data_IF_931615060401
#
_entry.id   IF_931615060401
#
_cell.length_a   1.000
_cell.length_b   1.000
_cell.length_c   1.000
_cell.angle_alpha   90.00
_cell.angle_beta   90.00
_cell.angle_gamma   90.00
#
_symmetry.space_group_name_H-M   'P 1'
#
loop_
_entity.id
_entity.type
_entity.pdbx_description
1 polymer ?
#
# COMPACT_ATOMS: atom_id res chain seq x y z
N UNK A 1 13.55 4.53 14.45
CA UNK A 1 14.27 3.43 13.43
C UNK A 1 13.65 2.18 14.15
N UNK A 2 12.63 1.46 13.64
CA UNK A 2 12.31 0.62 14.21
C UNK A 2 13.23 -0.52 13.89
N UNK A 3 14.26 -0.86 12.97
CA UNK A 3 15.39 -1.18 12.86
C UNK A 3 16.91 -0.65 12.61
N UNK A 4 18.01 -0.86 12.90
CA UNK A 4 19.12 0.24 12.48
C UNK A 4 19.05 0.44 11.43
N UNK A 5 19.22 1.48 11.02
CA UNK A 5 19.27 2.66 9.38
C UNK A 5 18.32 2.04 8.80
N UNK A 6 17.06 1.99 9.35
CA UNK A 6 15.78 1.75 8.46
C UNK A 6 15.23 2.92 8.96
N UNK A 7 14.25 3.69 8.50
CA UNK A 7 13.72 4.92 8.76
C UNK A 7 12.30 4.09 8.91
N UNK A 8 11.33 4.80 9.87
CA UNK A 8 9.88 4.43 9.75
C UNK A 8 8.67 4.63 8.56
N UNK A 9 9.52 5.85 7.75
CA UNK A 9 8.70 5.81 6.51
C UNK A 9 8.99 4.74 5.44
N UNK A 10 10.02 4.69 5.72
CA UNK A 10 10.71 3.42 4.94
C UNK A 10 10.21 2.44 4.90
N UNK A 11 9.83 1.94 5.78
CA UNK A 11 8.77 0.81 6.06
C UNK A 11 7.60 1.01 5.50
N UNK A 12 6.82 2.10 5.75
CA UNK A 12 5.94 2.24 4.90
C UNK A 12 4.34 1.13 5.55
N UNK A 13 4.44 1.30 6.66
CA UNK A 13 3.50 -0.07 7.34
C UNK A 13 1.96 0.16 7.48
N UNK A 14 1.99 1.20 7.36
CA UNK A 14 0.28 1.57 6.46
C UNK A 14 -0.26 1.37 5.47
N UNK A 15 0.54 1.13 4.59
CA UNK A 15 0.50 0.50 2.67
C UNK A 15 0.22 -1.10 2.88
N UNK A 16 0.91 -1.79 4.01
CA UNK A 16 0.49 -2.92 4.56
C UNK A 16 -0.53 -3.38 5.22
N UNK A 17 -1.14 -4.53 4.47
CA UNK A 17 -2.83 -4.62 4.63
C UNK A 17 -2.96 -5.39 6.33
N UNK A 18 -1.78 -6.35 6.36
CA UNK A 18 -1.78 -7.12 7.52
C UNK A 18 -1.95 -5.83 8.38
N UNK A 19 -1.26 -4.53 8.39
CA UNK A 19 -1.06 -3.18 9.45
C UNK A 19 -2.45 -2.67 9.76
N UNK A 20 -3.03 -2.49 8.29
CA UNK A 20 -4.30 -1.98 8.03
C UNK A 20 -5.28 -2.76 9.05
N UNK A 21 -5.50 -3.79 8.63
CA UNK A 21 -6.03 -4.38 9.67
C UNK A 21 -6.27 -4.52 11.15
N UNK A 22 -4.83 -4.60 11.72
CA UNK A 22 -4.92 -4.47 13.04
C UNK A 22 -5.32 -2.88 13.47
N UNK A 23 -4.74 -2.05 12.39
CA UNK A 23 -4.97 -0.57 12.93
C UNK A 23 -6.62 -0.31 13.09
N UNK A 24 -7.48 -1.15 12.17
CA UNK A 24 -8.77 -0.86 11.96
C UNK A 24 -9.45 -1.44 13.28
N UNK A 25 -8.59 -2.72 13.78
CA UNK A 25 -9.17 -3.41 14.91
C UNK A 25 -8.66 -2.49 15.96
N UNK A 26 -7.71 -1.95 16.09
CA UNK A 26 -7.42 -1.14 17.62
C UNK A 26 -8.28 0.33 17.44
N UNK A 27 -8.32 0.73 16.24
CA UNK A 27 -9.95 1.79 16.17
C UNK A 27 -10.90 1.44 16.97
N UNK A 28 -11.58 0.38 16.68
CA UNK A 28 -12.67 -0.24 17.09
C UNK A 28 -12.38 -0.84 18.82
N UNK A 29 -11.62 -1.27 19.06
CA UNK A 29 -11.32 -1.48 20.37
C UNK A 29 -11.33 -0.48 21.43
N UNK A 30 -10.66 0.81 20.61
CA UNK A 30 -10.31 2.10 21.36
C UNK A 30 -12.27 2.60 21.78
N UNK A 31 -13.20 2.30 20.77
CA UNK A 31 -14.81 2.45 21.15
C UNK A 31 -15.28 2.65 22.86
N UNK A 32 -14.04 1.63 23.36
CA UNK A 32 -14.38 1.39 24.85
C UNK A 32 -13.41 0.80 25.72
N UNK A 33 -12.22 1.72 25.65
CA UNK A 33 -10.57 1.65 26.28
C UNK A 33 -10.60 0.53 27.67
N UNK A 34 -11.55 1.31 28.01
CA UNK A 34 -11.50 0.56 30.10
C UNK A 34 -11.94 -0.80 30.06
N UNK A 35 -12.85 -1.56 29.17
CA UNK A 35 -13.07 -2.77 29.26
C UNK A 35 -12.23 -3.31 28.02
N UNK A 36 -11.74 -2.95 26.93
CA UNK A 36 -10.71 -3.35 25.77
C UNK A 36 -9.21 -3.35 26.47
N UNK A 37 -8.67 -2.59 27.51
CA UNK A 37 -7.62 -2.30 27.56
C UNK A 37 -6.43 -3.62 27.13
N UNK A 38 -6.65 -4.44 27.62
CA UNK A 38 -5.92 -5.73 27.83
C UNK A 38 -5.87 -5.95 26.43
N UNK A 39 -7.13 -6.13 25.22
CA UNK A 39 -7.19 -6.70 23.94
C UNK A 39 -6.27 -4.69 23.45
N UNK A 40 -6.15 -3.73 23.70
CA UNK A 40 -5.32 -2.80 23.09
C UNK A 40 -4.07 -3.07 23.04
N UNK A 41 -3.56 -3.33 24.43
CA UNK A 41 -1.98 -3.59 24.12
C UNK A 41 -1.72 -4.41 23.48
N UNK A 42 -2.43 -6.15 23.37
CA UNK A 42 -2.06 -6.99 23.08
C UNK A 42 -2.00 -6.51 21.68
N UNK A 43 -2.96 -6.13 21.15
CA UNK A 43 -3.30 -5.38 19.23
C UNK A 43 -2.02 -4.06 18.82
N UNK A 44 -1.61 -3.48 20.37
CA UNK A 44 -0.19 -2.31 20.00
C UNK A 44 1.18 -3.30 19.43
N UNK A 45 1.05 -4.32 20.64
CA UNK A 45 2.41 -5.22 20.91
C UNK A 45 2.39 -6.14 19.54
N UNK A 46 1.41 -6.37 18.64
CA UNK A 46 1.29 -6.81 17.37
C UNK A 46 1.72 -6.30 16.72
N UNK A 47 1.18 -4.60 16.59
CA UNK A 47 1.63 -3.91 15.61
C UNK A 47 3.33 -3.46 15.58
N UNK A 48 3.22 -3.52 16.54
CA UNK A 48 4.81 -3.09 16.52
C UNK A 48 5.80 -3.71 16.20
N UNK A 49 5.81 -5.19 16.59
CA UNK A 49 6.36 -6.45 16.39
C UNK A 49 5.82 -6.72 14.71
N UNK A 50 4.78 -6.36 14.34
CA UNK A 50 5.07 -6.09 12.53
C UNK A 50 5.96 -5.28 12.36
N UNK A 51 5.85 -3.64 12.89
CA UNK A 51 7.04 -2.86 12.17
C UNK A 51 8.50 -3.47 11.96
N UNK A 52 8.58 -3.96 13.21
CA UNK A 52 9.64 -4.44 13.35
C UNK A 52 9.83 -5.56 12.31
N UNK A 53 9.23 -6.32 12.18
CA UNK A 53 9.44 -7.55 10.85
C UNK A 53 9.69 -7.26 9.50
N UNK A 54 8.44 -6.15 9.29
CA UNK A 54 8.49 -5.11 8.27
C UNK A 54 10.18 -4.64 7.83
N UNK A 55 10.30 -3.29 8.72
CA UNK A 55 11.83 -3.28 8.69
C UNK A 55 12.81 -4.44 8.27
N UNK A 56 12.75 -5.47 9.15
CA UNK A 56 14.25 -6.53 9.26
C UNK A 56 13.91 -6.47 7.36
N UNK A 57 12.36 -7.36 6.64
CA UNK A 57 12.51 -7.62 5.86
C UNK A 57 12.85 -6.57 4.92
N UNK A 58 12.62 -5.02 4.74
CA UNK A 58 13.13 -4.20 4.23
C UNK A 58 14.78 -3.95 3.96
N UNK A 59 15.44 -4.37 5.38
CA UNK A 59 16.76 -4.28 5.66
C UNK A 59 17.56 -5.47 4.77
N UNK A 60 17.06 -6.84 4.88
CA UNK A 60 17.26 -8.22 3.90
C UNK A 60 16.83 -7.98 2.68
N UNK A 61 16.44 -7.64 1.91
CA UNK A 61 15.85 -6.75 0.42
C UNK A 61 17.25 -6.07 -0.38
N UNK A 62 17.53 -5.09 1.43
CA UNK A 62 18.44 -4.36 0.74
C UNK A 62 20.26 -4.63 0.57
N UNK A 63 20.25 -5.91 1.31
CA UNK A 63 21.57 -6.35 1.63
C UNK A 63 21.44 -7.57 0.35
N UNK A 64 20.83 -8.21 0.20
CA UNK A 64 20.46 -9.17 -1.03
C UNK A 64 20.34 -8.37 -2.06
N UNK A 65 19.77 -7.23 -2.28
CA UNK A 65 20.32 -6.38 -3.84
C UNK A 65 21.86 -6.25 -4.05
N UNK A 66 22.30 -5.82 -2.98
CA UNK A 66 23.76 -4.96 -2.54
C UNK A 66 24.89 -6.62 -3.13
N UNK A 67 24.23 -7.45 -2.14
CA UNK A 67 25.18 -8.49 -2.63
C UNK A 67 25.07 -9.24 -4.30
N UNK A 68 23.81 -9.04 -4.86
CA UNK A 68 23.80 -8.97 -6.38
C UNK A 68 24.82 -8.01 -7.12
N UNK A 69 24.31 -6.76 -6.64
CA UNK A 69 24.91 -6.18 -7.26
C UNK A 69 25.85 -4.70 -6.75
N UNK A 70 26.79 -5.86 -5.91
CA UNK A 70 28.27 -4.90 -4.96
C UNK A 70 28.64 -3.50 -5.71
N UNK A 71 28.73 -3.16 -6.50
CA UNK A 71 28.85 -1.99 -7.27
C UNK A 71 27.78 -0.77 -6.87
N UNK A 72 26.73 -1.12 -6.63
CA UNK A 72 25.54 -0.53 -6.42
C UNK A 72 25.54 -0.42 -4.66
N UNK A 73 25.50 1.50 -4.53
CA UNK A 73 25.44 1.91 -3.22
C UNK A 73 23.87 1.18 -2.65
N UNK A 74 24.23 0.80 -1.12
CA UNK A 74 22.73 0.70 -0.39
C UNK A 74 21.70 1.51 -0.70
N UNK A 75 22.04 2.63 -0.96
CA UNK A 75 20.51 3.84 -1.27
C UNK A 75 21.28 4.86 -2.43
N UNK A 76 20.67 4.61 -3.64
CA UNK A 76 20.73 5.06 -4.98
C UNK A 76 19.70 5.97 -4.98
N UNK A 77 20.41 7.48 -4.81
CA UNK A 77 19.34 8.77 -4.75
C UNK A 77 18.19 8.91 -3.50
N UNK A 78 18.89 8.38 -2.49
CA UNK A 78 18.35 8.39 -1.21
C UNK A 78 16.91 7.35 -1.04
N UNK A 79 17.12 6.57 -2.31
CA UNK A 79 16.02 4.93 -1.83
C UNK A 79 16.92 3.90 -1.76
N UNK A 80 16.42 3.15 -0.86
CA UNK A 80 16.92 1.89 -0.66
C UNK A 80 17.54 0.88 -1.90
N UNK A 81 18.35 0.10 -1.78
CA UNK A 81 18.27 -0.42 -3.01
C UNK A 81 17.54 -1.66 -3.40
N UNK A 82 16.98 -2.27 -2.16
CA UNK A 82 15.74 -2.81 -1.80
C UNK A 82 14.24 -2.94 -2.56
N UNK A 83 13.91 -1.28 -2.38
CA UNK A 83 13.03 -1.00 -2.95
C UNK A 83 13.03 -0.38 -4.65
N UNK A 84 14.03 -0.54 -4.92
CA UNK A 84 14.34 -0.18 -6.80
C UNK A 84 14.20 -1.63 -7.15
N UNK A 85 13.31 -1.73 -8.30
CA UNK A 85 12.57 -2.74 -8.87
C UNK A 85 13.33 -3.26 -9.90
N UNK A 86 14.91 -3.56 -9.81
CA UNK A 86 15.77 -4.24 -10.30
C UNK A 86 15.44 -5.40 -11.00
N UNK A 87 14.84 -6.35 -10.25
CA UNK A 87 14.64 -7.03 -10.88
C UNK A 87 13.33 -7.22 -12.18
N UNK A 88 12.34 -6.32 -12.26
CA UNK A 88 11.44 -6.07 -12.90
C UNK A 88 12.12 -5.20 -14.13
N UNK A 89 13.41 -5.00 -14.27
CA UNK A 89 13.89 -4.12 -15.27
C UNK A 89 14.24 -4.77 -16.40
N UNK A 90 14.09 -5.22 -17.27
CA UNK A 90 14.58 -6.29 -18.75
C UNK A 90 16.15 -5.62 -18.60
N UNK A 91 16.41 -4.03 -19.29
CA UNK A 91 17.75 -3.47 -19.22
C UNK A 91 18.62 -3.92 -18.52
N UNK A 92 18.50 -3.92 -17.21
CA UNK A 92 19.40 -4.30 -15.71
C UNK A 92 19.40 -6.02 -16.53
N UNK A 93 18.47 -6.51 -16.36
CA UNK A 93 18.29 -8.25 -16.36
C UNK A 93 19.77 -8.23 -17.99
N UNK A 94 19.24 -7.37 -19.01
CA UNK A 94 20.09 -7.67 -19.90
C UNK A 94 21.42 -7.52 -19.23
N UNK A 95 22.14 -6.26 -18.88
CA UNK A 95 23.21 -5.55 -18.38
C UNK A 95 23.80 -6.48 -17.71
N UNK A 96 23.20 -7.17 -16.10
CA UNK A 96 23.69 -8.44 -15.38
C UNK A 96 24.18 -9.42 -16.17
N UNK A 97 23.30 -10.00 -16.94
CA UNK A 97 23.95 -11.39 -18.21
C UNK A 97 25.43 -10.78 -18.87
N UNK A 98 25.20 -9.67 -19.53
CA UNK A 98 26.17 -9.23 -20.26
C UNK A 98 28.03 -8.79 -19.26
N UNK A 99 27.36 -8.42 -18.38
CA UNK A 99 28.37 -8.28 -17.00
C UNK A 99 29.11 -9.79 -16.24
N UNK A 100 28.13 -10.66 -16.47
CA UNK A 100 28.44 -12.25 -15.93
C UNK A 100 29.22 -12.73 -17.33
N UNK A 101 29.00 -12.59 -18.53
CA UNK A 101 29.96 -13.02 -20.11
C UNK A 101 31.33 -12.22 -19.54
N UNK A 102 31.74 -11.18 -19.69
CA UNK A 102 32.60 -10.43 -19.68
C UNK A 102 33.30 -10.78 -18.12
N UNK A 103 32.82 -11.00 -17.13
CA UNK A 103 33.73 -11.08 -15.60
C UNK A 103 34.49 -12.83 -15.98
N UNK A 104 33.81 -13.63 -17.01
CA UNK A 104 34.94 -14.47 -17.62
C UNK A 104 36.15 -14.84 -18.09
N UNK A 105 36.70 -13.69 -18.01
CA UNK A 105 37.82 -13.62 -18.98
C UNK A 105 38.70 -11.99 -18.51
N UNK A 106 39.85 -12.21 -17.94
CA UNK A 106 40.30 -10.80 -17.32
C UNK A 106 40.23 -10.28 -18.48
N UNK A 107 40.89 -10.06 -19.61
CA UNK A 107 40.43 -9.47 -20.67
C UNK A 107 39.72 -8.42 -20.95
N UNK A 108 38.33 -8.68 -20.85
CA UNK A 108 37.52 -8.06 -20.88
C UNK A 108 36.60 -7.67 -19.82
N UNK A 109 37.84 -7.35 -18.14
CA UNK A 109 37.65 -6.70 -17.28
C UNK A 109 36.63 -5.24 -17.10
N UNK A 110 37.59 -4.19 -18.00
CA UNK A 110 37.03 -2.81 -18.89
C UNK A 110 36.04 -2.80 -19.12
N UNK A 111 35.44 -3.83 -20.00
CA UNK A 111 34.01 -3.83 -20.23
C UNK A 111 33.18 -4.16 -19.31
N UNK A 112 33.17 -4.93 -18.42
CA UNK A 112 32.56 -5.47 -17.00
C UNK A 112 32.57 -4.17 -16.29
N UNK A 113 33.41 -3.68 -16.19
CA UNK A 113 33.32 -1.75 -15.26
C UNK A 113 31.99 -1.43 -16.38
N UNK A 114 32.48 -0.99 -17.77
CA UNK A 114 31.55 0.08 -18.37
C UNK A 114 30.36 -0.44 -18.30
N UNK A 115 29.90 -1.88 -18.17
CA UNK A 115 28.72 -2.39 -17.68
C UNK A 115 28.63 -2.39 -16.60
N UNK A 116 28.83 -2.10 -15.59
CA UNK A 116 28.77 -1.43 -14.14
C UNK A 116 27.76 -0.22 -14.09
N UNK A 117 29.10 0.85 -15.03
CA UNK A 117 28.37 1.92 -15.04
C UNK A 117 27.09 2.22 -15.38
N UNK A 118 26.87 1.26 -17.03
CA UNK A 118 25.37 1.71 -17.31
C UNK A 118 24.91 0.69 -16.42
N UNK A 119 24.99 -0.14 -15.35
CA UNK A 119 23.79 -0.29 -14.40
C UNK A 119 23.42 0.57 -13.70
N UNK A 120 24.92 1.38 -13.06
CA UNK A 120 24.58 2.81 -12.21
C UNK A 120 23.57 3.52 -12.97
N UNK A 121 23.81 3.92 -13.90
CA UNK A 121 22.48 4.87 -14.77
C UNK A 121 21.42 4.45 -14.75
N UNK A 122 21.31 3.33 -14.99
CA UNK A 122 19.82 2.73 -14.89
C UNK A 122 19.24 2.47 -13.57
N UNK A 123 20.16 1.97 -12.50
CA UNK A 123 19.65 2.32 -10.84
C UNK A 123 19.17 4.05 -10.45
N UNK A 124 19.99 4.34 -11.05
CA UNK A 124 19.42 5.76 -11.26
C UNK A 124 18.18 6.28 -11.56
N UNK A 125 18.07 6.06 -12.67
CA UNK A 125 16.64 5.99 -13.38
C UNK A 125 15.72 5.49 -12.83
N UNK A 126 15.74 4.45 -12.21
CA UNK A 126 14.53 3.51 -11.46
C UNK A 126 14.14 4.30 -9.73
N UNK A 127 15.41 4.63 -9.59
CA UNK A 127 15.29 5.29 -8.53
C UNK A 127 14.79 6.80 -8.32
N UNK A 128 14.77 7.41 -9.41
CA UNK A 128 13.70 8.38 -10.32
C UNK A 128 12.68 8.71 -9.75
N UNK A 129 12.38 7.12 -10.89
CA UNK A 129 10.93 6.75 -10.80
C UNK A 129 10.47 6.49 -9.94
N UNK A 130 10.67 5.79 -8.71
CA UNK A 130 10.07 5.56 -7.72
C UNK A 130 10.13 7.10 -7.10
N UNK A 131 10.83 7.83 -6.53
CA UNK A 131 10.57 9.10 -6.49
C UNK A 131 9.64 9.95 -6.66
N UNK A 132 9.61 9.93 -7.98
CA UNK A 132 8.32 10.40 -8.78
C UNK A 132 7.26 9.90 -8.56
N UNK A 133 6.96 8.62 -8.38
CA UNK A 133 5.73 8.03 -8.10
C UNK A 133 5.45 8.44 -6.78
N UNK A 134 6.31 8.50 -6.06
CA UNK A 134 6.43 8.79 -4.25
C UNK A 134 5.28 9.94 -4.53
N UNK A 135 6.13 11.23 -5.10
CA UNK A 135 5.63 12.71 -5.14
C UNK A 135 4.71 12.81 -5.77
N UNK A 136 4.13 12.50 -7.03
CA UNK A 136 2.47 12.16 -7.51
C UNK A 136 1.88 11.91 -6.14
N UNK A 137 1.65 10.65 -5.64
CA UNK A 137 1.13 10.18 -4.77
C UNK A 137 0.91 11.24 -3.67
N UNK A 138 2.08 11.84 -3.23
CA UNK A 138 2.24 12.71 -2.09
C UNK A 138 0.88 14.19 -2.42
N UNK A 139 1.46 14.60 -3.56
CA UNK A 139 0.63 15.85 -4.68
C UNK A 139 -0.85 15.30 -4.56
N UNK A 140 -1.10 14.36 -4.87
CA UNK A 140 -2.31 13.57 -5.28
C UNK A 140 -3.35 13.72 -3.91
N UNK A 141 -2.49 13.24 -2.60
CA UNK A 141 -3.08 13.19 -1.36
C UNK A 141 -3.26 14.58 -0.82
N UNK A 142 -2.52 15.99 -0.83
CA UNK A 142 -2.56 17.01 -0.49
C UNK A 142 -3.72 17.46 -0.79
N UNK A 143 -3.67 17.51 -2.56
CA UNK A 143 -4.88 17.91 -3.20
C UNK A 143 -6.47 17.43 -2.74
N UNK A 144 -6.56 16.00 -2.43
CA UNK A 144 -7.76 15.45 -2.26
C UNK A 144 -7.71 16.07 -0.64
N UNK A 145 -7.04 16.68 0.71
CA UNK A 145 -7.32 16.98 1.80
C UNK A 145 -7.46 18.52 1.55
N UNK A 146 -6.62 19.43 0.85
CA UNK A 146 -7.13 20.38 0.60
C UNK A 146 -8.53 21.09 -0.07
N UNK A 147 -9.26 19.93 -0.81
CA UNK A 147 -10.50 20.53 -1.10
C UNK A 147 -11.55 19.66 0.01
N UNK A 148 -11.06 18.66 1.16
CA UNK A 148 -11.81 18.31 2.08
C UNK A 148 -11.50 18.41 3.33
N UNK A 149 -11.05 19.75 4.38
CA UNK A 149 -10.47 20.10 5.35
C UNK A 149 -10.85 19.49 6.46
N UNK A 150 -12.19 18.57 6.32
CA UNK A 150 -12.10 18.10 7.41
C UNK A 150 -11.73 16.72 7.54
N UNK A 151 -11.45 16.47 6.40
CA UNK A 151 -10.44 15.19 6.51
C UNK A 151 -9.30 15.38 6.83
N UNK A 152 -8.85 15.20 8.29
CA UNK A 152 -7.50 15.97 9.08
C UNK A 152 -6.59 15.32 9.07
N UNK A 153 -6.30 14.05 8.47
CA UNK A 153 -5.03 13.14 8.21
C UNK A 153 -5.12 12.70 6.76
N UNK A 154 -3.69 12.30 6.56
CA UNK A 154 -3.17 11.83 5.51
C UNK A 154 -4.06 10.59 4.61
N UNK A 155 -4.52 9.62 5.20
CA UNK A 155 -5.27 8.61 5.48
C UNK A 155 -6.68 8.21 5.90
N UNK A 156 -7.31 7.78 5.58
CA UNK A 156 -8.38 7.08 6.35
C UNK A 156 -8.82 5.82 6.35
N UNK A 157 -8.42 4.97 7.25
CA UNK A 157 -8.50 3.57 7.87
C UNK A 157 -7.11 2.99 6.98
N UNK A 158 -5.96 4.27 7.45
CA UNK A 158 -4.38 3.14 6.51
C UNK A 158 -4.60 3.34 4.95
N UNK A 159 -5.75 3.99 4.37
CA UNK A 159 -5.82 3.98 2.99
C UNK A 159 -5.50 5.66 2.23
N UNK A 160 -4.26 6.30 1.88
CA UNK A 160 -4.47 7.34 1.19
C UNK A 160 -5.93 7.92 0.74
N UNK A 161 -5.49 9.25 1.26
CA UNK A 161 -7.01 10.08 0.52
C UNK A 161 -7.03 10.06 -1.28
N UNK A 162 -5.97 10.23 -1.88
CA UNK A 162 -5.58 10.06 -3.28
C UNK A 162 -6.27 8.60 -3.88
N UNK A 163 -6.33 7.77 -3.10
CA UNK A 163 -6.69 6.31 -3.53
C UNK A 163 -8.73 6.23 -3.00
N UNK A 164 -9.12 6.80 -2.11
CA UNK A 164 -10.66 6.86 -2.10
C UNK A 164 -11.12 7.12 -3.30
N UNK A 165 -12.41 6.72 -3.89
CA UNK A 165 -13.45 6.98 -4.86
C UNK A 165 -14.37 8.25 -4.64
N UNK A 166 -13.52 9.08 -3.73
CA UNK A 166 -14.81 10.41 -3.13
C UNK A 166 -15.57 11.11 -4.35
N UNK A 167 -14.66 11.22 -5.68
CA UNK A 167 -15.33 11.68 -6.72
C UNK A 167 -16.33 10.97 -7.42
N UNK A 168 -16.32 9.73 -7.49
CA UNK A 168 -16.93 8.83 -8.22
C UNK A 168 -17.94 8.16 -7.05
N UNK A 169 -18.13 8.44 -5.79
CA UNK A 169 -19.16 8.16 -4.50
C UNK A 169 -20.16 9.18 -4.53
N UNK A 170 -21.20 9.50 -4.97
CA UNK A 170 -22.66 10.24 -5.30
C UNK A 170 -23.07 10.38 -3.92
N UNK A 171 -23.26 9.48 -3.17
CA UNK A 171 -23.45 9.55 -1.67
C UNK A 171 -22.89 10.84 -0.76
N UNK A 172 -21.06 10.58 -0.96
CA UNK A 172 -20.19 11.44 0.00
C UNK A 172 -20.24 12.43 -1.28
N UNK A 173 -20.38 13.12 -3.02
CA UNK A 173 -20.98 14.48 -3.68
C UNK A 173 -21.70 14.90 -3.09
N UNK A 174 -23.26 14.12 -3.07
CA UNK A 174 -24.09 14.35 -2.37
C UNK A 174 -24.37 15.64 -0.86
N UNK A 175 -23.67 14.80 0.08
CA UNK A 175 -23.21 15.31 1.10
C UNK A 175 -22.49 16.82 1.04
N UNK A 176 -21.29 16.19 0.11
CA UNK A 176 -20.63 17.33 -0.18
C UNK A 176 -20.94 18.65 -0.72
N UNK A 177 -21.97 18.58 -1.72
CA UNK A 177 -23.17 19.73 -2.07
C UNK A 177 -23.72 20.45 -1.31
N UNK A 178 -24.52 19.56 0.08
CA UNK A 178 -25.14 19.81 0.99
C UNK A 178 -23.86 20.75 1.87
N UNK A 179 -22.19 20.37 2.38
CA UNK A 179 -21.84 20.99 3.50
C UNK A 179 -20.95 22.38 2.21
N UNK A 180 -21.43 22.25 0.94
CA UNK A 180 -20.79 23.87 0.35
C UNK A 180 -21.93 25.10 -0.03
N UNK A 181 -23.07 24.45 0.26
CA UNK A 181 -24.45 25.25 0.35
C UNK A 181 -24.79 25.41 2.07
N UNK A 182 -24.38 24.72 2.92
CA UNK A 182 -24.38 25.24 4.33
C UNK A 182 -22.98 26.45 4.65
N UNK A 183 -21.87 26.46 4.08
CA UNK A 183 -21.15 27.03 4.15
C UNK A 183 -21.33 28.53 3.99
N UNK A 184 -22.15 28.77 3.07
CA UNK A 184 -22.54 30.27 2.42
C UNK A 184 -22.67 31.00 3.75
N UNK A 185 -23.32 30.35 4.70
CA UNK A 185 -23.91 31.55 6.33
C UNK A 185 -23.45 30.00 7.13
N UNK A 186 -21.55 30.16 7.55
CA UNK A 186 -21.13 29.22 8.26
C UNK A 186 -22.14 29.59 9.56
N UNK A 187 -21.85 30.77 9.97
CA UNK A 187 -22.37 30.95 11.56
C UNK A 187 -23.88 30.51 11.40
N UNK A 188 -24.71 30.61 10.81
CA UNK A 188 -25.84 30.18 10.91
C UNK A 188 -26.22 28.99 11.21
N UNK A 189 -25.45 27.80 10.17
CA UNK A 189 -25.53 26.84 9.70
C UNK A 189 -24.14 25.73 10.74
N UNK A 190 -23.50 26.33 11.61
CA UNK A 190 -22.56 25.82 12.08
C UNK A 190 -22.76 24.27 12.61
N UNK A 191 -24.08 23.95 13.22
CA UNK A 191 -24.09 22.48 13.96
C UNK A 191 -24.48 21.96 12.45
N UNK A 192 -25.20 21.88 11.67
CA UNK A 192 -25.36 21.23 10.33
C UNK A 192 -24.15 21.64 9.54
N UNK A 193 -22.88 21.90 10.02
CA UNK A 193 -21.84 21.98 9.12
C UNK A 193 -20.79 20.54 10.06
N UNK A 194 -21.16 21.06 11.59
CA UNK A 194 -20.02 19.48 11.94
C UNK A 194 -20.92 18.58 11.46
N UNK A 195 -22.44 18.31 11.14
CA UNK A 195 -23.09 17.03 11.22
C UNK A 195 -23.07 16.66 9.78
N UNK A 196 -22.16 17.71 8.89
CA UNK A 196 -21.98 17.42 7.68
C UNK A 196 -20.76 16.60 7.68
N UNK A 197 -19.68 17.48 8.42
CA UNK A 197 -18.11 17.20 8.15
C UNK A 197 -18.16 16.09 8.82
N UNK A 198 -19.20 15.25 9.77
CA UNK A 198 -19.15 13.57 10.87
C UNK A 198 -19.16 12.77 9.40
N UNK A 199 -20.58 13.15 9.11
CA UNK A 199 -20.91 12.46 7.61
C UNK A 199 -19.66 11.87 6.61
N UNK A 200 -19.47 12.92 6.13
CA UNK A 200 -18.61 12.81 5.15
C UNK A 200 -17.25 11.82 5.67
N UNK A 201 -16.77 12.17 6.63
CA UNK A 201 -15.59 10.96 7.40
C UNK A 201 -15.89 10.09 7.92
N UNK A 202 -17.19 9.58 8.17
CA UNK A 202 -17.57 8.64 7.99
C UNK A 202 -17.70 7.79 6.92
N UNK A 203 -18.62 8.28 5.74
CA UNK A 203 -18.35 8.06 4.30
C UNK A 203 -16.96 7.39 3.89
N UNK A 204 -15.89 8.51 4.39
CA UNK A 204 -14.49 8.45 4.01
C UNK A 204 -14.41 7.30 4.53
N UNK A 205 -14.37 7.05 5.20
CA UNK A 205 -14.12 5.82 6.32
C UNK A 205 -14.88 4.63 5.39
N UNK A 206 -15.96 4.65 4.86
CA UNK A 206 -16.44 3.35 4.98
C UNK A 206 -15.97 2.98 3.37
N UNK A 207 -15.90 3.91 2.47
CA UNK A 207 -14.83 3.76 1.05
C UNK A 207 -13.44 3.51 1.64
N UNK A 208 -12.93 3.65 2.17
CA UNK A 208 -11.36 3.03 2.27
C UNK A 208 -11.32 1.33 2.81
N UNK A 209 -13.13 1.67 3.86
CA UNK A 209 -12.82 -0.04 3.75
C UNK A 209 -13.31 -0.90 2.71
N UNK A 210 -13.97 -0.26 1.77
CA UNK A 210 -14.16 -0.60 0.82
C UNK A 210 -13.44 -1.14 -0.45
N UNK A 211 -11.88 0.22 -0.54
CA UNK A 211 -11.13 -0.35 -1.35
C UNK A 211 -10.09 -1.58 -0.09
N UNK A 212 -9.82 -1.23 0.54
CA UNK A 212 -8.88 -2.19 1.20
C UNK A 212 -9.63 -3.85 1.29
N UNK A 213 -11.00 -4.21 1.19
CA UNK A 213 -12.01 -5.24 0.72
C UNK A 213 -11.44 -5.59 -0.76
N UNK A 214 -11.56 -4.77 -1.93
CA UNK A 214 -11.35 -4.89 -2.90
C UNK A 214 -9.75 -5.36 -3.10
N UNK A 215 -9.19 -4.67 -2.63
CA UNK A 215 -7.43 -5.18 -2.69
C UNK A 215 -7.09 -6.53 -1.90
N UNK A 216 -7.59 -6.91 -0.96
CA UNK A 216 -7.28 -7.91 -0.08
C UNK A 216 -8.54 -10.00 -1.27
N UNK A 217 -9.56 -8.92 -1.92
CA UNK A 217 -9.93 -9.72 -2.71
C UNK A 217 -8.95 -10.38 -3.92
N UNK A 218 -8.54 -9.05 -4.45
CA UNK A 218 -7.64 -8.58 -5.69
C UNK A 218 -6.66 -9.86 -5.33
N UNK A 219 -6.24 -9.63 -4.51
CA UNK A 219 -4.90 -10.72 -3.62
C UNK A 219 -5.10 -11.89 -3.89
N UNK A 220 -6.27 -12.51 -3.28
CA UNK A 220 -6.72 -13.76 -2.80
C UNK A 220 -7.11 -14.38 -4.40
N UNK A 221 -7.80 -13.62 -5.27
CA UNK A 221 -8.02 -14.37 -6.29
C UNK A 221 -7.38 -13.78 -7.27
N UNK A 222 -5.97 -13.78 -7.59
CA UNK A 222 -4.86 -13.38 -8.57
C UNK A 222 -5.98 -13.13 -9.96
N UNK A 223 -6.54 -14.73 -10.60
CA UNK A 223 -6.45 -14.68 -12.14
C UNK A 223 -7.51 -13.23 -12.18
N UNK A 224 -8.10 -12.76 -11.19
CA UNK A 224 -9.56 -11.82 -11.48
C UNK A 224 -8.43 -10.25 -11.85
N UNK A 225 -7.18 -10.19 -11.49
CA UNK A 225 -6.11 -9.39 -11.60
C UNK A 225 -6.26 -8.99 -13.41
N UNK A 226 -6.16 -10.04 -14.02
CA UNK A 226 -6.00 -10.18 -15.32
C UNK A 226 -7.34 -9.61 -16.14
N UNK A 227 -8.42 -9.64 -15.50
CA UNK A 227 -9.38 -9.21 -16.61
C UNK A 227 -10.13 -7.92 -15.90
N UNK A 228 -8.97 -6.69 -15.87
CA UNK A 228 -9.47 -5.47 -15.21
C UNK A 228 -9.93 -4.53 -15.91
N UNK A 229 -11.57 -4.60 -16.00
CA UNK A 229 -12.31 -3.45 -16.49
C UNK A 229 -12.44 -2.46 -15.76
N UNK A 230 -13.22 -1.70 -16.45
CA UNK A 230 -13.97 -0.52 -15.21
C UNK A 230 -14.94 -1.29 -14.46
N UNK A 231 -15.28 -0.86 -13.05
CA UNK A 231 -16.36 -1.39 -12.51
C UNK A 231 -16.67 -3.09 -12.27
N UNK A 232 -16.04 -4.10 -13.10
CA UNK A 232 -16.47 -5.07 -12.77
C UNK A 232 -16.27 -6.20 -11.09
N UNK A 233 -14.89 -5.14 -10.66
CA UNK A 233 -14.90 -5.96 -9.08
C UNK A 233 -15.78 -5.22 -8.02
N UNK A 234 -16.73 -4.32 -8.51
CA UNK A 234 -17.69 -3.42 -7.64
C UNK A 234 -19.10 -4.40 -7.99
N UNK A 235 -19.11 -5.12 -9.39
CA UNK A 235 -20.02 -5.95 -10.01
C UNK A 235 -20.09 -7.41 -9.18
N UNK A 236 -18.88 -8.02 -9.17
CA UNK A 236 -18.32 -8.99 -8.81
C UNK A 236 -18.68 -9.44 -6.92
N UNK A 237 -18.06 -8.08 -6.53
CA UNK A 237 -18.82 -8.14 -5.05
C UNK A 237 -20.00 -8.22 -4.68
N UNK A 238 -20.93 -7.78 -5.47
CA UNK A 238 -22.52 -7.76 -5.65
C UNK A 238 -23.39 -9.38 -6.37
N UNK A 239 -22.37 -9.98 -7.21
CA UNK A 239 -23.06 -10.73 -7.78
C UNK A 239 -22.96 -11.77 -7.33
N UNK A 240 -24.69 -12.79 -6.75
CA UNK A 240 -24.43 -13.52 -5.68
C UNK A 240 -24.26 -15.11 -6.55
N UNK A 241 -24.03 -15.29 -8.23
CA UNK A 241 -23.19 -16.48 -8.20
C UNK A 241 -21.76 -16.78 -8.04
N UNK A 242 -20.97 -15.31 -7.98
CA UNK A 242 -20.03 -15.09 -7.62
C UNK A 242 -19.77 -15.06 -6.10
N UNK A 243 -20.90 -14.79 -5.23
CA UNK A 243 -20.37 -15.38 -4.01
C UNK A 243 -20.23 -16.93 -3.61
N UNK A 244 -21.36 -17.46 -4.21
CA UNK A 244 -21.33 -19.02 -4.21
C UNK A 244 -19.87 -19.79 -4.60
N UNK A 245 -19.52 -19.41 -6.01
CA UNK A 245 -18.05 -19.66 -6.40
C UNK A 245 -17.05 -19.62 -5.53
N UNK A 246 -17.18 -17.89 -5.10
CA UNK A 246 -15.98 -18.14 -3.82
C UNK A 246 -16.22 -19.18 -3.21
N UNK A 247 -17.39 -19.18 -1.99
CA UNK A 247 -16.96 -20.54 -0.89
C UNK A 247 -16.40 -21.69 -1.41
N UNK A 248 -16.95 -22.18 -2.64
CA UNK A 248 -16.70 -23.28 -3.26
C UNK A 248 -15.22 -22.97 -3.70
N UNK A 249 -14.60 -22.21 -4.35
CA UNK A 249 -12.91 -21.95 -4.89
C UNK A 249 -12.06 -22.34 -3.39
N UNK A 250 -13.05 -21.05 -2.11
CA UNK A 250 -11.81 -21.49 -0.82
C UNK A 250 -11.95 -22.49 -0.04
N UNK A 251 -13.08 -23.69 -0.45
CA UNK A 251 -13.27 -24.87 0.21
C UNK A 251 -12.10 -25.87 -0.90
N UNK A 252 -11.86 -25.35 -1.97
CA UNK A 252 -10.68 -26.06 -2.78
C UNK A 252 -9.45 -25.64 -2.86
N UNK A 253 -9.28 -24.78 -2.21
CA UNK A 253 -7.75 -24.10 -2.10
C UNK A 253 -7.47 -23.87 -0.71
N UNK A 254 -8.30 -25.09 0.34
CA UNK A 254 -7.78 -25.29 1.81
C UNK A 254 -6.75 -26.41 1.28
N UNK A 255 -5.98 -26.42 2.04
CA UNK A 255 -5.04 -27.79 1.80
C UNK A 255 -5.85 -29.66 2.09
N UNK A 256 -5.38 -30.22 1.04
CA UNK A 256 -5.88 -31.79 1.45
C UNK A 256 -6.07 -32.46 2.46
N UNK A 257 -5.52 -31.65 2.90
CA UNK A 257 -5.36 -32.76 4.85
C UNK A 257 -6.13 -32.16 6.10
N UNK A 258 -6.75 -30.84 5.35
CA UNK A 258 -8.18 -29.91 6.06
C UNK A 258 -9.49 -30.39 5.49
N UNK A 259 -9.17 -30.85 4.56
CA UNK A 259 -10.93 -31.52 4.25
C UNK A 259 -11.10 -32.81 4.65
N UNK A 260 -9.89 -33.81 5.25
CA UNK A 260 -10.29 -35.03 5.75
C UNK A 260 -11.16 -35.07 7.42
N UNK A 261 -11.09 -33.83 7.63
CA UNK A 261 -11.21 -33.62 9.15
C UNK A 261 -12.80 -33.37 9.69
N UNK A 262 -13.87 -33.40 8.53
CA UNK A 262 -14.86 -33.38 8.28
C UNK A 262 -15.99 -34.02 7.41
N UNK A 263 -15.45 -35.63 7.30
CA UNK A 263 -16.25 -36.92 7.14
C UNK A 263 -16.64 -37.82 8.34
#
# INVERSE_FOLDING_TARGET
EPVRGILLGDVRPVQQPAFRELSNKLDELRRDPTRNAVAIRTTEEQMAALVVRLAEERAEATERAHEQYPFLPRRVLGVRLGDIPLQEDDVLSQLARRRLRQLRSPKTAIDAHATEEEMMRRAEELARNVRLVDAYRGNGNEYVRARNPFLMYEDRKCVPLSELPLAGDGVYQGMFRDYLTALEDAEANAPRIAELENALRSRADELALEVCEREAQLSHYSFLSAQNVPGWSDALLHDAEFQQLRERYDELSKDPRERRGTA
#
